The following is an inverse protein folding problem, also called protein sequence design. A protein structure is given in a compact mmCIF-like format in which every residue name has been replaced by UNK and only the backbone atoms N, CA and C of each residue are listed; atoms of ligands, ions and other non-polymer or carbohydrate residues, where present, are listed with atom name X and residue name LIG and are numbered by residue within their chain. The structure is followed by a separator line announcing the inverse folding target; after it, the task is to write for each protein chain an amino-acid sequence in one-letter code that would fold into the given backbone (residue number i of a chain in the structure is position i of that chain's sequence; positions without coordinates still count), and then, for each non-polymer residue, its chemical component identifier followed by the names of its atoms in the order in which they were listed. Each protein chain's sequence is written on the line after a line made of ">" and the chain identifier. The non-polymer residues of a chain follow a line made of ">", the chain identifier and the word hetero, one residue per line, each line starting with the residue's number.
data_IF_624028101545
#
_entry.id   IF_624028101545
#
_cell.length_a   1.000
_cell.length_b   1.000
_cell.length_c   1.000
_cell.angle_alpha   90.00
_cell.angle_beta   90.00
_cell.angle_gamma   90.00
#
_symmetry.space_group_name_H-M   'P 1'
#
loop_
_entity.id
_entity.type
_entity.pdbx_description
1 polymer ?
#
# COMPACT_ATOMS: atom_id res chain seq x y z
N UNK A 1 10.88 1.69 -5.25
CA UNK A 1 9.69 2.17 -7.04
C UNK A 1 8.87 0.79 -7.00
N UNK A 2 9.53 -0.53 -7.46
CA UNK A 2 9.00 -1.68 -7.76
C UNK A 2 7.93 -1.92 -7.36
N UNK A 3 8.16 -2.01 -5.65
CA UNK A 3 7.39 -2.72 -5.17
C UNK A 3 5.71 -1.67 -4.50
N UNK A 4 6.12 -0.92 -5.11
CA UNK A 4 4.64 0.22 -4.96
C UNK A 4 3.57 -0.34 -6.49
N UNK A 5 3.58 -1.14 -7.40
CA UNK A 5 3.22 -1.40 -8.51
C UNK A 5 2.52 -2.27 -7.87
N UNK A 6 2.81 -3.03 -6.89
CA UNK A 6 1.98 -4.49 -6.54
C UNK A 6 0.92 -4.57 -5.87
N UNK A 7 0.90 -2.92 -5.54
CA UNK A 7 -0.63 -3.17 -4.27
C UNK A 7 -1.48 -1.69 -5.14
N UNK A 8 -1.49 -1.86 -6.43
CA UNK A 8 -2.78 -0.96 -6.96
C UNK A 8 -3.67 -1.60 -7.17
N UNK A 9 -4.58 -0.94 -6.68
CA UNK A 9 -6.61 -1.74 -6.45
C UNK A 9 -6.79 -0.49 -6.95
N UNK A 10 -8.05 -1.00 -8.02
CA UNK A 10 -9.26 -0.39 -8.81
C UNK A 10 -10.46 -0.28 -7.58
N UNK A 11 -10.60 1.30 -7.06
CA UNK A 11 -12.04 1.07 -6.55
C UNK A 11 -13.21 0.74 -7.01
N UNK A 12 -13.49 0.66 -8.40
CA UNK A 12 -14.27 0.72 -9.62
C UNK A 12 -13.94 -0.08 -10.71
N UNK A 13 -13.48 -1.58 -10.45
CA UNK A 13 -13.26 -2.46 -11.60
C UNK A 13 -14.27 -2.33 -12.88
N UNK A 14 -15.16 -2.54 -12.51
CA UNK A 14 -16.41 -2.49 -13.96
C UNK A 14 -15.65 -1.16 -14.58
N UNK A 15 -16.13 -0.54 -14.78
CA UNK A 15 -14.86 0.31 -15.35
C UNK A 15 -14.00 -0.39 -16.76
N UNK A 16 -13.56 -0.93 -16.36
CA UNK A 16 -12.59 -2.16 -16.98
C UNK A 16 -13.48 -2.24 -18.24
N UNK A 17 -14.41 -2.85 -17.87
CA UNK A 17 -15.84 -3.55 -18.67
C UNK A 17 -15.89 -2.60 -20.23
N UNK A 18 -15.66 -1.53 -19.92
CA UNK A 18 -15.90 -0.90 -20.67
C UNK A 18 -14.89 -0.46 -22.35
N UNK A 19 -13.33 -1.36 -21.79
CA UNK A 19 -12.18 -1.55 -23.20
C UNK A 19 -12.97 -2.49 -23.52
N UNK A 20 -13.83 -3.51 -23.13
CA UNK A 20 -13.95 -4.57 -24.24
C UNK A 20 -15.70 -4.11 -25.94
N UNK A 21 -16.15 -2.81 -25.07
CA UNK A 21 -17.17 -1.86 -26.19
C UNK A 21 -15.86 -1.22 -27.34
N UNK A 22 -14.84 -0.78 -26.49
CA UNK A 22 -13.29 -0.65 -27.82
C UNK A 22 -14.28 -1.42 -29.15
N UNK A 23 -13.52 -2.56 -29.42
CA UNK A 23 -13.18 -3.65 -30.62
C UNK A 23 -14.44 -3.27 -31.51
N UNK A 24 -15.34 -3.72 -30.53
CA UNK A 24 -17.06 -3.51 -30.91
C UNK A 24 -17.21 -2.34 -31.60
N UNK A 25 -17.28 -1.28 -31.38
CA UNK A 25 -17.28 0.23 -31.80
C UNK A 25 -16.44 -0.08 -33.14
N UNK A 26 -15.47 -0.54 -32.78
CA UNK A 26 -14.37 -0.41 -34.48
C UNK A 26 -14.98 -1.12 -35.10
N UNK A 27 -15.32 -2.75 -34.83
CA UNK A 27 -16.08 -3.54 -35.61
C UNK A 27 -17.50 -2.91 -36.75
N UNK A 28 -17.91 -2.67 -35.78
CA UNK A 28 -19.30 -1.87 -36.46
C UNK A 28 -18.93 -0.57 -36.74
N UNK A 29 -18.20 0.49 -37.13
CA UNK A 29 -17.66 1.26 -37.70
C UNK A 29 -17.11 0.84 -39.34
N UNK A 30 -16.17 -0.47 -39.13
CA UNK A 30 -15.78 -0.76 -40.07
C UNK A 30 -17.03 -1.69 -41.24
N UNK A 31 -17.89 -1.98 -40.29
CA UNK A 31 -18.73 -2.83 -41.02
C UNK A 31 -19.90 -2.03 -41.93
N UNK A 32 -20.48 -0.75 -41.03
CA UNK A 32 -20.52 0.47 -42.03
C UNK A 32 -19.73 1.21 -43.09
N UNK A 33 -18.91 1.31 -42.75
CA UNK A 33 -17.97 1.78 -44.14
C UNK A 33 -17.86 0.56 -45.04
N UNK A 34 -18.19 -0.49 -44.63
CA UNK A 34 -18.33 -1.20 -45.85
C UNK A 34 -19.52 -1.25 -46.72
N UNK A 35 -20.47 -1.11 -46.05
CA UNK A 35 -22.30 -1.25 -46.61
C UNK A 35 -22.34 0.69 -47.12
N UNK A 36 -21.72 1.35 -46.65
CA UNK A 36 -21.83 2.89 -46.90
C UNK A 36 -21.29 2.98 -48.86
N UNK A 37 -20.56 2.17 -49.01
CA UNK A 37 -20.01 2.67 -50.29
C UNK A 37 -20.78 2.52 -51.66
N UNK A 38 -21.58 3.45 -51.72
CA UNK A 38 -22.73 3.65 -52.91
C UNK A 38 -22.86 5.41 -52.91
N UNK A 39 -21.88 5.66 -52.65
CA UNK A 39 -22.44 7.29 -53.13
C UNK A 39 -21.38 7.33 -54.39
N UNK A 40 -21.68 7.68 -55.68
CA UNK A 40 -21.64 7.63 -56.87
C UNK A 40 -21.16 8.99 -56.91
N UNK A 41 -19.33 9.05 -56.41
CA UNK A 41 -19.01 10.29 -56.61
C UNK A 41 -18.66 10.22 -58.77
N UNK A 42 -19.27 10.98 -58.81
CA UNK A 42 -18.63 10.93 -60.46
C UNK A 42 -17.66 11.95 -60.44
N UNK A 43 -16.71 11.42 -61.19
CA UNK A 43 -15.17 11.78 -61.60
C UNK A 43 -14.07 11.92 -60.46
N UNK A 44 -12.88 11.31 -60.58
CA UNK A 44 -12.09 10.79 -59.56
C UNK A 44 -10.67 11.30 -60.86
N UNK A 45 -10.62 12.80 -61.32
CA UNK A 45 -9.55 13.08 -61.97
C UNK A 45 -9.03 14.60 -61.70
N UNK A 46 -8.12 14.66 -61.20
CA UNK A 46 -6.58 13.96 -60.04
C UNK A 46 -6.52 14.37 -59.07
N UNK A 47 -7.02 14.10 -57.91
CA UNK A 47 -6.04 14.26 -56.52
C UNK A 47 -4.88 13.19 -56.37
N UNK A 48 -3.80 13.63 -57.00
CA UNK A 48 -2.83 13.34 -57.45
C UNK A 48 -2.23 13.37 -55.77
N UNK A 49 -1.31 11.88 -55.49
CA UNK A 49 -0.88 11.93 -54.82
C UNK A 49 0.00 12.93 -54.30
N UNK A 50 -0.07 13.80 -53.33
CA UNK A 50 0.47 14.51 -52.40
C UNK A 50 0.58 13.86 -51.16
N UNK A 51 1.25 13.09 -51.36
CA UNK A 51 1.88 12.33 -49.56
C UNK A 51 2.46 12.70 -48.63
N UNK A 52 1.48 14.31 -48.23
CA UNK A 52 1.31 15.22 -47.06
C UNK A 52 2.10 14.32 -45.68
N UNK A 53 2.51 15.63 -44.86
CA UNK A 53 2.84 14.30 -43.45
C UNK A 53 1.47 14.80 -43.00
N UNK A 54 0.60 15.56 -43.26
CA UNK A 54 -0.51 15.86 -42.54
C UNK A 54 -1.76 14.36 -42.95
N UNK A 55 -1.59 13.82 -44.40
CA UNK A 55 -2.24 12.92 -44.22
C UNK A 55 -2.13 11.46 -43.86
N UNK A 56 -0.83 11.50 -43.56
CA UNK A 56 -0.32 10.35 -42.23
C UNK A 56 -0.80 10.48 -41.22
N UNK A 57 -0.85 11.83 -40.61
CA UNK A 57 -1.31 11.93 -39.57
C UNK A 57 -2.46 11.94 -39.28
N UNK A 58 -3.36 12.71 -40.46
CA UNK A 58 -4.75 12.19 -40.36
C UNK A 58 -5.43 10.48 -40.59
N UNK A 59 -4.65 9.41 -40.78
CA UNK A 59 -4.50 8.31 -40.65
C UNK A 59 -4.28 7.52 -39.08
N UNK A 60 -3.59 8.16 -38.86
CA UNK A 60 -3.23 8.02 -36.84
C UNK A 60 -4.50 8.50 -35.76
N UNK A 61 -5.36 9.75 -36.17
CA UNK A 61 -6.23 10.71 -35.81
C UNK A 61 -7.24 9.21 -35.44
N UNK A 62 -7.62 8.35 -35.55
CA UNK A 62 -8.46 7.31 -35.26
C UNK A 62 -7.61 6.55 -33.95
N UNK A 63 -6.43 6.34 -34.52
CA UNK A 63 -6.25 5.24 -33.17
C UNK A 63 -5.95 6.35 -31.85
N UNK A 64 -5.80 7.19 -32.38
CA UNK A 64 -5.17 8.39 -30.60
C UNK A 64 -6.59 8.55 -30.02
N UNK A 65 -7.59 8.79 -30.86
CA UNK A 65 -8.93 8.97 -30.29
C UNK A 65 -9.49 7.74 -29.31
N UNK A 66 -9.05 6.45 -30.13
CA UNK A 66 -8.75 5.20 -29.04
C UNK A 66 -8.22 5.07 -27.63
N UNK A 67 -6.93 5.61 -28.28
CA UNK A 67 -5.91 5.29 -27.07
C UNK A 67 -6.53 6.66 -25.78
N UNK A 68 -6.97 7.44 -26.35
CA UNK A 68 -7.59 8.92 -25.34
C UNK A 68 -8.95 8.00 -24.81
N UNK A 69 -8.92 7.16 -25.12
CA UNK A 69 -10.80 6.97 -24.48
C UNK A 69 -10.66 5.75 -23.39
N UNK A 70 -9.52 4.69 -23.85
CA UNK A 70 -8.70 3.43 -22.68
C UNK A 70 -8.41 4.06 -21.99
N UNK A 71 -7.51 5.51 -21.93
CA UNK A 71 -6.73 6.25 -20.47
C UNK A 71 -8.21 6.41 -20.38
N UNK A 72 -8.99 7.12 -20.92
CA UNK A 72 -10.38 7.55 -20.34
C UNK A 72 -10.75 6.65 -19.04
N UNK A 73 -11.43 5.49 -19.66
CA UNK A 73 -11.92 4.31 -19.25
C UNK A 73 -10.78 3.89 -17.94
N UNK A 74 -9.71 3.75 -18.05
CA UNK A 74 -8.52 3.50 -16.97
C UNK A 74 -8.59 4.55 -16.12
N UNK A 75 -8.70 6.14 -15.95
CA UNK A 75 -8.56 6.62 -14.87
C UNK A 75 -9.96 6.92 -14.53
N UNK A 76 -11.46 6.76 -15.01
CA UNK A 76 -12.35 6.53 -14.23
C UNK A 76 -12.93 4.93 -13.50
N UNK A 77 -12.22 4.10 -13.92
CA UNK A 77 -11.88 2.85 -12.67
C UNK A 77 -11.00 3.34 -11.78
N UNK A 78 -10.02 4.29 -11.74
CA UNK A 78 -9.91 5.18 -10.55
C UNK A 78 -8.58 4.47 -9.88
N UNK A 79 -7.52 4.12 -10.40
CA UNK A 79 -6.18 3.16 -9.69
C UNK A 79 -5.64 4.00 -8.48
N UNK A 80 -5.44 3.06 -7.68
CA UNK A 80 -5.05 3.60 -6.83
C UNK A 80 -4.00 3.02 -5.26
N UNK A 81 -3.04 3.51 -5.43
CA UNK A 81 -1.96 2.68 -4.45
C UNK A 81 -2.17 2.57 -2.88
N UNK A 82 -3.08 1.62 -3.06
CA UNK A 82 -3.78 1.27 -1.85
C UNK A 82 -2.26 0.64 -0.66
N UNK A 83 -2.17 1.08 0.38
CA UNK A 83 -1.20 1.05 1.75
C UNK A 83 -2.16 0.27 2.39
N UNK A 84 -1.92 -1.34 2.46
CA UNK A 84 -2.69 -2.30 3.48
C UNK A 84 -2.49 -2.05 4.76
N UNK A 85 -2.84 -1.30 5.33
CA UNK A 85 -2.53 -0.93 6.73
C UNK A 85 -2.98 -2.64 7.49
N UNK A 86 -1.70 -3.19 7.77
CA UNK A 86 -2.48 -4.62 8.22
C UNK A 86 -2.65 -4.65 9.56
N UNK A 87 -3.99 -4.31 10.20
CA UNK A 87 -4.54 -4.39 11.46
C UNK A 87 -4.00 -5.66 12.32
N UNK A 88 -3.25 -5.54 12.40
CA UNK A 88 -2.98 -6.75 13.38
C UNK A 88 -3.58 -6.95 14.78
N UNK A 89 -4.45 -7.54 14.93
CA UNK A 89 -5.19 -7.58 16.08
C UNK A 89 -4.17 -8.79 16.78
N UNK A 90 -3.86 -8.38 17.91
CA UNK A 90 -3.02 -9.15 18.93
C UNK A 90 -3.84 -8.95 20.35
N UNK A 91 -3.96 -9.92 20.93
CA UNK A 91 -5.08 -9.67 22.11
C UNK A 91 -3.74 -9.68 23.43
N UNK A 92 -3.44 -8.88 23.80
CA UNK A 92 -2.32 -8.40 24.59
C UNK A 92 -3.08 -8.59 25.94
N UNK A 93 -2.12 -8.85 27.31
CA UNK A 93 -2.62 -8.44 28.89
C UNK A 93 -1.91 -7.31 29.36
N UNK A 94 -2.00 -7.00 30.41
CA UNK A 94 -1.65 -5.58 31.29
C UNK A 94 -0.63 -6.65 32.22
N UNK A 95 0.80 -6.12 32.41
CA UNK A 95 1.45 -6.88 33.19
C UNK A 95 2.74 -5.88 34.00
N UNK A 96 2.67 -5.88 35.45
CA UNK A 96 3.22 -5.22 36.24
C UNK A 96 4.37 -5.63 36.72
N UNK A 97 5.88 -4.98 36.45
CA UNK A 97 6.67 -5.72 36.74
C UNK A 97 7.09 -4.81 38.04
N UNK A 98 7.29 -5.24 39.31
CA UNK A 98 7.77 -4.92 40.38
C UNK A 98 9.13 -5.61 40.91
N UNK A 99 10.07 -4.67 41.13
CA UNK A 99 11.60 -4.35 41.29
C UNK A 99 12.14 -3.81 42.21
N UNK A 100 12.73 -5.17 42.92
CA UNK A 100 13.45 -4.66 44.39
C UNK A 100 14.70 -4.08 44.15
N UNK A 101 14.83 -2.49 44.81
CA UNK A 101 16.37 -2.30 44.86
C UNK A 101 17.13 -1.80 46.25
N UNK A 102 16.58 -2.92 46.90
CA UNK A 102 17.11 -2.79 48.46
C UNK A 102 19.12 -3.60 48.53
N UNK A 103 19.49 -3.46 49.30
CA UNK A 103 20.49 -3.47 49.57
C UNK A 103 21.22 -4.92 49.47
N UNK A 104 20.18 -5.58 49.63
CA UNK A 104 19.74 -7.16 49.69
C UNK A 104 20.41 -7.84 47.68
N UNK A 105 19.97 -6.74 47.37
CA UNK A 105 20.00 -7.08 45.74
C UNK A 105 21.37 -6.58 44.63
N UNK A 106 22.38 -5.66 45.73
CA UNK A 106 23.30 -5.80 45.58
C UNK A 106 24.39 -6.75 45.39
N UNK A 107 24.11 -7.77 45.97
CA UNK A 107 24.19 -9.43 46.49
C UNK A 107 25.36 -9.69 45.14
N UNK A 108 26.43 -10.08 45.24
CA UNK A 108 27.29 -10.80 43.84
C UNK A 108 26.92 -12.11 44.30
N UNK A 109 25.96 -13.00 44.46
CA UNK A 109 26.01 -14.16 44.31
C UNK A 109 25.23 -14.79 43.10
N UNK A 110 25.40 -13.55 42.09
CA UNK A 110 25.17 -13.37 40.36
C UNK A 110 25.57 -12.37 40.17
N UNK A 111 26.84 -13.17 39.09
CA UNK A 111 27.84 -11.64 38.39
C UNK A 111 26.99 -10.88 37.37
N UNK A 112 26.94 -9.42 37.11
CA UNK A 112 28.01 -8.89 38.12
C UNK A 112 27.08 -8.75 40.05
N UNK A 113 25.85 -8.65 39.96
CA UNK A 113 24.71 -8.68 41.05
C UNK A 113 23.59 -8.98 40.61
N UNK A 114 22.55 -9.61 41.67
CA UNK A 114 21.47 -10.17 41.68
C UNK A 114 20.52 -8.64 40.58
N UNK A 115 21.12 -7.36 41.36
CA UNK A 115 19.97 -6.30 40.53
C UNK A 115 20.04 -6.15 39.09
N UNK A 116 21.79 -6.65 38.74
CA UNK A 116 22.02 -6.26 37.47
C UNK A 116 21.63 -7.61 36.43
N UNK A 117 20.98 -8.71 37.12
CA UNK A 117 20.83 -10.37 36.47
C UNK A 117 19.25 -9.63 36.27
N UNK A 118 18.77 -9.34 37.27
CA UNK A 118 16.97 -8.75 37.22
C UNK A 118 16.35 -7.96 36.14
N UNK A 119 17.49 -6.88 36.00
CA UNK A 119 17.23 -5.93 34.80
C UNK A 119 17.58 -7.02 33.63
N UNK A 120 18.33 -7.61 33.00
CA UNK A 120 18.46 -8.01 32.39
C UNK A 120 17.28 -9.40 32.01
N UNK A 121 16.91 -10.47 32.96
CA UNK A 121 15.88 -11.04 32.92
C UNK A 121 14.86 -10.44 32.44
N UNK A 122 14.19 -9.66 32.83
CA UNK A 122 13.35 -8.11 32.98
C UNK A 122 13.06 -8.07 31.23
N UNK A 123 14.28 -7.53 30.83
CA UNK A 123 14.20 -6.88 29.37
C UNK A 123 14.22 -8.10 28.31
N UNK A 124 14.81 -9.46 28.72
CA UNK A 124 14.12 -11.10 27.56
C UNK A 124 12.93 -11.24 28.18
N UNK A 125 12.18 -10.85 28.96
CA UNK A 125 10.96 -10.99 29.39
C UNK A 125 10.45 -9.93 28.48
N UNK A 126 10.39 -8.94 28.56
CA UNK A 126 9.72 -7.64 27.78
C UNK A 126 9.99 -8.06 26.28
N UNK A 127 11.47 -8.44 25.94
CA UNK A 127 11.43 -8.91 24.44
C UNK A 127 10.59 -10.10 23.64
N UNK A 128 9.80 -10.48 24.44
CA UNK A 128 9.17 -12.27 24.25
C UNK A 128 7.90 -11.77 23.89
N UNK A 129 7.61 -10.39 24.68
CA UNK A 129 5.87 -9.65 24.64
C UNK A 129 5.54 -8.40 23.56
N UNK A 130 5.99 -8.75 22.36
CA UNK A 130 5.50 -7.53 21.60
C UNK A 130 4.28 -6.47 22.11
N UNK A 131 3.34 -7.81 22.12
CA UNK A 131 2.01 -6.62 22.12
C UNK A 131 1.74 -6.70 23.32
N UNK A 132 2.28 -7.66 24.85
CA UNK A 132 1.75 -6.92 25.89
C UNK A 132 2.00 -5.40 26.70
N UNK A 133 1.20 -5.02 27.26
CA UNK A 133 1.61 -3.77 28.13
C UNK A 133 1.87 -3.66 29.15
N UNK A 134 3.37 -3.50 29.13
CA UNK A 134 4.06 -3.97 30.43
C UNK A 134 4.19 -2.13 31.77
N UNK A 135 4.34 -2.72 32.53
CA UNK A 135 4.12 -1.08 33.79
C UNK A 135 5.69 -1.63 34.43
N UNK A 136 6.05 -0.77 35.60
CA UNK A 136 7.51 -0.99 36.54
C UNK A 136 6.79 -0.13 37.54
N UNK A 137 6.91 -0.81 38.37
CA UNK A 137 7.02 -0.53 39.82
C UNK A 137 8.85 -0.71 40.34
N UNK A 138 8.94 0.31 41.27
CA UNK A 138 10.72 -0.54 41.99
C UNK A 138 10.14 0.23 43.32
N UNK A 139 11.21 -0.25 43.98
CA UNK A 139 11.03 -0.11 45.26
C UNK A 139 11.82 -0.70 46.42
N UNK A 140 12.56 0.62 47.29
CA UNK A 140 13.26 0.18 48.17
C UNK A 140 13.16 0.82 49.70
N UNK A 141 12.30 0.19 50.16
CA UNK A 141 11.76 0.80 51.50
C UNK A 141 10.12 1.26 51.33
N UNK A 142 10.28 2.05 50.19
CA UNK A 142 9.10 3.13 49.73
C UNK A 142 8.71 2.10 48.22
N UNK A 143 7.67 2.55 47.17
CA UNK A 143 7.11 1.92 46.44
C UNK A 143 7.18 2.92 45.68
N UNK A 144 7.95 3.45 44.35
CA UNK A 144 7.85 4.06 43.05
C UNK A 144 7.73 3.52 41.89
N UNK A 145 6.09 4.03 41.15
CA UNK A 145 5.79 3.68 40.04
C UNK A 145 6.83 4.42 38.75
N UNK A 146 7.58 3.39 38.14
CA UNK A 146 8.21 4.50 37.22
C UNK A 146 8.37 4.56 36.03
N UNK A 147 6.89 3.26 35.36
CA UNK A 147 6.38 3.36 34.32
C UNK A 147 4.76 2.98 34.40
N UNK A 148 3.61 3.74 34.13
CA UNK A 148 2.86 3.40 34.06
C UNK A 148 2.41 1.89 32.88
N UNK A 149 1.56 1.21 32.84
CA UNK A 149 1.33 -0.12 31.64
C UNK A 149 1.56 0.88 30.22
N UNK A 150 2.15 0.57 29.73
CA UNK A 150 2.23 1.22 27.82
C UNK A 150 2.92 -0.09 26.91
N UNK A 151 2.49 0.28 25.74
CA UNK A 151 3.44 -0.67 24.85
C UNK A 151 4.75 -0.06 24.22
N UNK A 152 4.95 0.56 24.75
CA UNK A 152 6.25 1.38 24.23
C UNK A 152 7.56 0.87 25.26
N UNK A 153 7.33 -0.42 24.68
CA UNK A 153 8.85 -1.12 25.55
C UNK A 153 10.57 -0.54 25.95
N UNK A 154 10.27 0.57 24.83
CA UNK A 154 12.31 0.93 25.35
C UNK A 154 12.26 1.78 26.37
N UNK A 155 10.86 2.31 27.00
CA UNK A 155 10.79 3.21 27.87
C UNK A 155 11.34 2.52 29.18
N UNK A 156 10.86 1.23 29.45
CA UNK A 156 11.09 0.01 30.28
C UNK A 156 12.60 -0.91 30.29
N UNK A 157 13.26 -0.69 29.35
CA UNK A 157 15.09 -1.23 29.19
C UNK A 157 15.72 -0.61 29.18
N UNK A 158 15.29 1.00 29.43
CA UNK A 158 16.65 2.34 29.44
C UNK A 158 16.91 2.24 30.79
#
# INVERSE_FOLDING_TARGET
>A
MIEQIKHISFHSPWFLLALLFLPLIYFFKKKRQKEEVYMLMSTLQPIKHVKTLKSKLLKFLPLLQYLALALAIIALARPQLTTKEEKVKAEGIDIMLVMDLSSSMLSQDFNPNRLEVSKQVAKDFIDKRPYDRIGLVVFSGESFTQTPVTTDHNILKD
#
